data_IF_486171368856
#
_entry.id   IF_486171368856
#
_cell.length_a   1.000
_cell.length_b   1.000
_cell.length_c   1.000
_cell.angle_alpha   90.00
_cell.angle_beta   90.00
_cell.angle_gamma   90.00
#
_symmetry.space_group_name_H-M   'P 1'
#
loop_
_entity.id
_entity.type
_entity.pdbx_description
1 polymer ?
#
# COMPACT_ATOMS: atom_id res chain seq x y z
N UNK A 1 -44.17 3.23 40.45
CA UNK A 1 -45.49 4.25 40.90
C UNK A 1 -46.67 4.08 42.09
N UNK A 2 -46.73 4.88 42.66
CA UNK A 2 -46.64 5.30 43.85
C UNK A 2 -48.33 4.42 44.38
N UNK A 3 -49.01 4.37 45.44
CA UNK A 3 -49.98 4.38 45.83
C UNK A 3 -50.01 3.58 47.54
N UNK A 4 -49.70 4.53 48.49
CA UNK A 4 -50.92 5.26 49.03
C UNK A 4 -51.59 4.48 50.39
N UNK A 5 -50.99 5.25 51.78
CA UNK A 5 -52.31 4.71 53.04
C UNK A 5 -53.24 4.62 52.64
N UNK A 6 -53.94 3.87 53.83
CA UNK A 6 -55.22 4.22 54.52
C UNK A 6 -55.16 3.84 55.88
N UNK A 7 -54.61 4.34 57.39
CA UNK A 7 -55.33 4.30 58.07
C UNK A 7 -57.00 4.78 58.92
N UNK A 8 -57.40 4.08 59.56
CA UNK A 8 -58.59 4.39 60.30
C UNK A 8 -58.79 3.64 61.71
N UNK A 9 -58.95 4.34 62.58
CA UNK A 9 -59.23 4.38 64.19
C UNK A 9 -60.37 5.27 64.71
N UNK A 10 -60.87 4.60 65.01
CA UNK A 10 -62.01 4.70 66.24
C UNK A 10 -63.01 3.60 66.80
N UNK A 11 -63.03 3.62 68.20
CA UNK A 11 -63.09 3.96 69.22
C UNK A 11 -63.82 3.39 70.41
N UNK A 12 -63.68 2.88 71.84
CA UNK A 12 -64.37 2.60 72.95
C UNK A 12 -65.36 3.13 73.35
N UNK A 13 -66.59 2.80 73.31
CA UNK A 13 -67.72 3.03 74.64
C UNK A 13 -68.29 2.12 74.86
N UNK A 14 -69.23 1.89 76.04
CA UNK A 14 -69.32 2.32 76.87
C UNK A 14 -70.26 2.05 78.26
N UNK A 15 -69.84 1.58 79.35
CA UNK A 15 -70.16 0.82 80.61
C UNK A 15 -71.94 1.02 80.34
N UNK A 16 -72.56 0.10 80.79
CA UNK A 16 -73.97 0.14 81.67
C UNK A 16 -74.29 -1.03 82.23
N UNK A 17 -74.21 -1.10 83.74
CA UNK A 17 -74.98 -1.96 84.50
C UNK A 17 -76.48 -1.45 84.87
N UNK A 18 -77.09 -3.20 84.46
CA UNK A 18 -78.32 -2.83 85.30
C UNK A 18 -78.63 -4.71 86.20
N UNK A 19 -78.56 -4.40 86.72
CA UNK A 19 -78.73 -5.63 88.67
C UNK A 19 -80.17 -5.92 87.96
N UNK A 20 -80.63 -7.31 88.24
CA UNK A 20 -81.39 -7.59 88.78
C UNK A 20 -81.27 -9.10 88.83
N UNK A 21 -81.50 -9.62 90.65
CA UNK A 21 -81.23 -11.03 91.40
C UNK A 21 -82.85 -11.45 91.54
N UNK A 22 -82.70 -12.72 90.62
CA UNK A 22 -83.81 -13.82 91.13
C UNK A 22 -82.82 -15.05 91.19
N UNK A 23 -83.01 -15.62 92.69
CA UNK A 23 -82.64 -16.88 93.26
C UNK A 23 -83.40 -17.79 92.95
N UNK A 24 -82.57 -19.17 93.19
CA UNK A 24 -83.07 -20.39 92.31
C UNK A 24 -83.77 -21.69 92.94
N UNK A 25 -84.51 -22.37 92.35
CA UNK A 25 -85.27 -23.78 92.68
C UNK A 25 -84.62 -24.63 91.87
N UNK A 26 -83.47 -25.49 92.73
CA UNK A 26 -83.37 -27.03 93.09
C UNK A 26 -84.08 -28.05 92.00
N UNK A 27 -83.53 -28.16 90.80
CA UNK A 27 -84.27 -29.85 90.18
C UNK A 27 -82.34 -30.36 90.31
N UNK A 28 -82.35 -31.48 91.13
CA UNK A 28 -80.33 -32.50 90.84
C UNK A 28 -81.48 -33.63 90.18
N UNK A 29 -80.31 -34.04 89.36
CA UNK A 29 -80.06 -35.44 89.34
C UNK A 29 -81.22 -36.15 87.71
N UNK A 30 -80.73 -35.46 86.86
CA UNK A 30 -81.16 -36.37 85.73
C UNK A 30 -79.76 -35.98 84.81
N UNK A 31 -79.12 -34.84 84.79
CA UNK A 31 -78.19 -34.32 83.58
C UNK A 31 -76.92 -34.53 83.56
N UNK A 32 -76.37 -35.37 84.40
CA UNK A 32 -75.04 -35.32 84.51
C UNK A 32 -73.87 -36.39 83.62
N UNK A 33 -74.87 -37.14 82.37
CA UNK A 33 -73.81 -38.00 81.88
C UNK A 33 -73.95 -36.56 79.95
N UNK A 34 -75.09 -36.34 79.33
CA UNK A 34 -74.92 -35.27 78.55
C UNK A 34 -74.57 -33.76 78.96
N UNK A 35 -74.37 -33.28 79.77
CA UNK A 35 -73.23 -32.05 80.68
C UNK A 35 -72.42 -32.42 80.24
N UNK A 36 -71.41 -33.68 80.71
CA UNK A 36 -70.15 -34.05 80.35
C UNK A 36 -69.46 -34.46 78.83
N UNK A 37 -70.77 -34.91 78.02
CA UNK A 37 -70.83 -35.00 76.78
C UNK A 37 -70.72 -33.35 76.11
N UNK A 38 -71.86 -33.02 76.25
CA UNK A 38 -71.24 -31.20 75.73
C UNK A 38 -70.16 -30.83 75.95
N UNK A 39 -69.26 -30.59 77.24
CA UNK A 39 -68.41 -30.12 77.92
C UNK A 39 -67.59 -30.93 76.42
N UNK A 40 -67.31 -31.79 76.26
CA UNK A 40 -66.23 -32.90 75.90
C UNK A 40 -66.62 -32.19 74.04
N UNK A 41 -67.34 -32.14 73.53
CA UNK A 41 -68.10 -31.95 72.10
C UNK A 41 -67.46 -30.32 71.80
N UNK A 42 -67.58 -29.44 73.01
CA UNK A 42 -67.12 -27.55 73.37
C UNK A 42 -65.44 -28.26 72.78
N UNK A 43 -64.98 -28.92 73.79
CA UNK A 43 -63.70 -28.75 73.72
C UNK A 43 -62.62 -29.57 72.27
N UNK A 44 -63.62 -30.52 71.61
CA UNK A 44 -63.58 -30.89 70.31
C UNK A 44 -63.33 -29.60 69.50
N UNK A 45 -64.74 -29.20 69.62
CA UNK A 45 -65.10 -27.85 68.53
C UNK A 45 -63.87 -26.75 68.67
N UNK A 46 -63.26 -26.57 69.86
CA UNK A 46 -62.98 -25.46 69.78
C UNK A 46 -61.33 -26.04 69.06
N UNK A 47 -60.81 -27.67 69.23
CA UNK A 47 -59.48 -27.71 68.98
C UNK A 47 -59.75 -28.38 67.36
N UNK A 48 -60.79 -28.39 66.65
CA UNK A 48 -61.23 -28.07 65.36
C UNK A 48 -60.88 -26.85 65.27
N UNK A 49 -61.84 -25.98 65.62
CA UNK A 49 -61.46 -24.70 65.32
C UNK A 49 -59.89 -24.00 64.57
N UNK A 50 -58.96 -23.95 65.89
CA UNK A 50 -57.65 -24.05 66.00
C UNK A 50 -56.70 -25.01 64.74
N UNK A 51 -57.36 -26.04 64.64
CA UNK A 51 -57.02 -26.79 63.60
C UNK A 51 -57.08 -26.19 62.04
N UNK A 52 -58.60 -25.68 61.80
CA UNK A 52 -58.93 -25.17 60.58
C UNK A 52 -57.93 -23.75 60.56
N UNK A 53 -57.64 -22.93 61.51
CA UNK A 53 -57.03 -21.71 61.71
C UNK A 53 -55.50 -21.98 61.08
N UNK A 54 -55.08 -22.95 61.41
CA UNK A 54 -53.89 -23.70 61.38
C UNK A 54 -53.69 -24.24 59.84
N UNK A 55 -54.73 -24.46 59.42
CA UNK A 55 -54.96 -24.99 57.87
C UNK A 55 -55.09 -23.77 56.97
N UNK A 56 -55.84 -22.97 57.27
CA UNK A 56 -56.08 -21.70 56.35
C UNK A 56 -54.38 -20.91 56.48
N UNK A 57 -54.00 -20.72 57.66
CA UNK A 57 -52.74 -20.44 57.74
C UNK A 57 -51.64 -20.70 56.74
N UNK A 58 -51.48 -22.50 56.37
CA UNK A 58 -51.22 -23.25 55.76
C UNK A 58 -51.33 -22.97 54.20
N UNK A 59 -53.04 -22.44 54.08
CA UNK A 59 -53.12 -22.73 52.59
C UNK A 59 -52.97 -21.61 51.90
N UNK A 60 -53.07 -20.31 52.88
CA UNK A 60 -52.49 -19.15 52.73
C UNK A 60 -50.85 -18.64 52.01
N UNK A 61 -49.88 -19.76 52.85
CA UNK A 61 -49.14 -19.93 52.86
C UNK A 61 -47.76 -20.77 51.76
N UNK A 62 -49.04 -21.40 50.72
CA UNK A 62 -48.66 -22.30 50.01
C UNK A 62 -49.15 -21.62 48.91
N UNK A 63 -50.35 -20.90 48.92
CA UNK A 63 -50.67 -19.94 48.33
C UNK A 63 -49.60 -18.87 47.58
N UNK A 64 -48.89 -18.42 48.49
CA UNK A 64 -47.95 -17.13 47.87
C UNK A 64 -46.61 -18.02 47.28
N UNK A 65 -46.25 -19.44 48.17
CA UNK A 65 -45.18 -19.79 47.16
C UNK A 65 -45.48 -20.31 46.11
N UNK A 66 -47.12 -20.61 45.88
CA UNK A 66 -47.03 -20.45 44.47
C UNK A 66 -47.24 -19.69 43.21
N UNK A 67 -47.34 -18.48 44.12
CA UNK A 67 -47.41 -17.39 43.27
C UNK A 67 -46.14 -16.87 42.87
N UNK A 68 -44.82 -16.76 44.31
CA UNK A 68 -43.47 -17.37 43.62
C UNK A 68 -43.00 -18.14 42.80
N UNK A 69 -43.21 -19.17 42.83
CA UNK A 69 -42.76 -20.41 41.68
C UNK A 69 -43.42 -19.97 40.31
N UNK A 70 -44.64 -19.26 40.46
CA UNK A 70 -44.89 -18.57 38.90
C UNK A 70 -44.14 -17.44 38.64
N UNK A 71 -43.43 -16.94 39.13
CA UNK A 71 -42.97 -15.89 38.98
C UNK A 71 -41.52 -16.24 38.29
N UNK A 72 -40.57 -16.99 39.27
CA UNK A 72 -39.61 -17.97 39.28
C UNK A 72 -39.57 -18.65 37.40
N UNK A 73 -40.74 -19.09 37.41
CA UNK A 73 -40.73 -20.03 35.94
C UNK A 73 -40.62 -19.04 34.90
N UNK A 74 -41.37 -18.16 35.09
CA UNK A 74 -41.74 -16.80 33.82
C UNK A 74 -40.36 -16.05 33.70
N UNK A 75 -39.91 -15.74 34.74
CA UNK A 75 -38.23 -15.13 34.53
C UNK A 75 -36.84 -16.54 34.25
N UNK A 76 -37.09 -17.89 34.07
CA UNK A 76 -36.46 -18.51 33.68
C UNK A 76 -36.39 -19.13 32.45
N UNK A 77 -37.73 -18.63 32.11
CA UNK A 77 -38.36 -19.19 30.62
C UNK A 77 -37.57 -17.99 29.62
N UNK A 78 -37.43 -16.92 30.18
CA UNK A 78 -37.37 -15.74 29.71
C UNK A 78 -35.85 -15.92 29.27
N UNK A 79 -35.24 -16.40 30.46
CA UNK A 79 -33.31 -16.60 30.33
C UNK A 79 -33.26 -17.90 29.48
N UNK A 80 -33.99 -18.78 29.23
CA UNK A 80 -33.71 -19.60 28.33
C UNK A 80 -34.09 -19.32 26.83
N UNK A 81 -35.18 -18.53 26.80
CA UNK A 81 -35.06 -17.50 25.13
C UNK A 81 -34.08 -17.16 25.35
N UNK A 82 -33.33 -16.00 25.69
CA UNK A 82 -32.06 -15.61 25.41
C UNK A 82 -31.12 -16.58 25.25
N UNK A 83 -30.71 -17.68 25.85
CA UNK A 83 -29.54 -18.41 25.84
C UNK A 83 -29.92 -19.00 24.35
N UNK A 84 -31.13 -19.18 23.65
CA UNK A 84 -31.22 -20.09 22.77
C UNK A 84 -30.71 -19.13 21.28
N UNK A 85 -31.42 -17.75 21.61
CA UNK A 85 -31.21 -16.50 20.94
C UNK A 85 -29.50 -16.48 20.52
N UNK A 86 -28.61 -16.47 21.54
CA UNK A 86 -27.54 -16.25 21.85
C UNK A 86 -26.66 -17.62 21.25
N UNK A 87 -27.05 -18.26 21.17
CA UNK A 87 -26.81 -20.13 20.54
C UNK A 87 -26.91 -20.32 19.38
N UNK A 88 -28.04 -19.44 18.75
CA UNK A 88 -28.47 -19.27 16.97
C UNK A 88 -27.45 -18.21 16.59
N UNK A 89 -26.75 -17.08 16.97
CA UNK A 89 -25.83 -16.47 16.74
C UNK A 89 -24.50 -16.99 16.96
N UNK A 90 -24.35 -17.57 17.91
CA UNK A 90 -22.55 -18.46 18.02
C UNK A 90 -22.78 -19.58 16.66
N UNK A 91 -23.75 -20.04 16.75
CA UNK A 91 -23.66 -21.27 15.39
C UNK A 91 -23.23 -20.59 14.01
N UNK A 92 -24.67 -19.29 14.02
CA UNK A 92 -24.08 -18.59 12.86
C UNK A 92 -22.84 -18.13 12.42
N UNK A 93 -21.94 -17.86 13.36
CA UNK A 93 -20.53 -17.16 13.36
C UNK A 93 -19.92 -18.22 13.46
N UNK A 94 -20.06 -19.47 13.73
CA UNK A 94 -19.21 -20.64 13.66
C UNK A 94 -18.85 -20.78 12.31
N UNK A 95 -20.29 -21.54 11.60
CA UNK A 95 -20.32 -21.57 10.03
C UNK A 95 -19.83 -20.32 9.29
N UNK A 96 -19.73 -19.57 9.43
CA UNK A 96 -19.22 -18.32 8.47
C UNK A 96 -17.09 -18.30 8.89
N UNK A 97 -17.31 -18.82 10.42
CA UNK A 97 -15.62 -18.84 10.26
C UNK A 97 -15.38 -19.71 9.78
N UNK A 98 -16.18 -20.88 9.59
CA UNK A 98 -15.64 -22.19 8.69
C UNK A 98 -15.61 -22.21 7.47
N UNK A 99 -16.06 -21.17 6.68
CA UNK A 99 -15.82 -20.72 5.60
C UNK A 99 -14.60 -19.84 5.05
N UNK A 100 -14.49 -19.45 5.83
CA UNK A 100 -13.04 -18.45 6.46
C UNK A 100 -12.20 -19.05 6.09
N UNK A 101 -12.29 -20.14 7.24
CA UNK A 101 -11.03 -21.01 7.24
C UNK A 101 -10.63 -22.25 6.02
N UNK A 102 -12.11 -22.27 5.44
CA UNK A 102 -11.95 -23.14 3.95
C UNK A 102 -11.10 -22.13 2.94
N UNK A 103 -11.59 -21.31 2.93
CA UNK A 103 -11.35 -20.05 1.64
C UNK A 103 -9.68 -20.04 2.15
N UNK A 104 -9.23 -19.60 3.69
CA UNK A 104 -7.85 -19.59 3.23
C UNK A 104 -6.89 -20.61 3.17
N UNK A 105 -7.65 -22.01 3.40
CA UNK A 105 -7.01 -23.42 3.19
C UNK A 105 -6.96 -22.93 1.62
N UNK A 106 -7.83 -22.58 0.93
CA UNK A 106 -7.24 -22.76 -0.79
C UNK A 106 -6.53 -21.47 -1.20
N UNK A 107 -6.61 -20.90 -0.50
CA UNK A 107 -5.48 -19.40 -1.22
C UNK A 107 -4.01 -19.97 -0.61
N UNK A 108 -3.80 -20.54 0.54
CA UNK A 108 -2.39 -21.18 1.17
C UNK A 108 -2.28 -22.12 -0.02
N UNK A 109 -3.23 -23.28 -0.64
CA UNK A 109 -2.21 -24.04 -1.43
C UNK A 109 -2.41 -23.53 -2.69
N UNK A 110 -3.23 -22.33 -3.44
CA UNK A 110 -2.55 -21.66 -4.83
C UNK A 110 -1.55 -20.75 -4.20
N UNK A 111 -0.94 -19.73 -3.29
CA UNK A 111 0.20 -19.20 -2.80
C UNK A 111 1.41 -20.61 -2.86
N UNK A 112 0.77 -21.65 -3.01
CA UNK A 112 2.43 -22.53 -2.61
C UNK A 112 2.24 -23.23 -3.52
N UNK A 113 1.84 -23.11 -4.84
CA UNK A 113 1.70 -23.53 -6.22
C UNK A 113 2.41 -22.54 -6.71
N UNK A 114 2.14 -21.56 -6.37
CA UNK A 114 3.27 -19.78 -7.17
C UNK A 114 4.60 -19.99 -6.81
N UNK A 115 4.71 -19.86 -5.53
CA UNK A 115 6.14 -20.31 -4.51
C UNK A 115 6.87 -21.61 -5.80
N UNK A 116 6.25 -22.66 -5.87
CA UNK A 116 7.03 -23.55 -6.46
C UNK A 116 7.07 -23.22 -7.84
N UNK A 117 6.29 -22.89 -8.71
CA UNK A 117 6.44 -22.34 -10.11
C UNK A 117 7.30 -21.14 -10.28
N UNK A 118 7.61 -20.11 -9.46
CA UNK A 118 8.62 -19.44 -8.96
C UNK A 118 9.77 -19.85 -8.97
N UNK A 119 10.02 -20.91 -8.09
CA UNK A 119 11.69 -21.28 -7.61
C UNK A 119 12.03 -22.57 -8.29
N UNK A 120 10.98 -22.66 -9.68
CA UNK A 120 11.45 -23.76 -10.66
C UNK A 120 12.23 -22.77 -11.67
N UNK A 121 11.66 -21.30 -11.88
CA UNK A 121 11.66 -20.26 -12.57
C UNK A 121 13.17 -19.63 -12.41
N UNK A 122 13.78 -19.42 -10.80
CA UNK A 122 14.67 -18.91 -10.45
C UNK A 122 15.64 -20.17 -10.21
N UNK A 123 15.83 -21.95 -10.76
CA UNK A 123 16.34 -22.52 -10.88
C UNK A 123 16.89 -21.96 -12.10
N UNK A 124 15.83 -22.19 -13.38
CA UNK A 124 16.41 -22.28 -14.62
C UNK A 124 17.10 -20.73 -15.00
N UNK A 125 16.89 -20.06 -14.51
CA UNK A 125 17.66 -18.89 -14.55
C UNK A 125 19.21 -18.72 -14.30
N UNK A 126 18.94 -19.36 -13.31
CA UNK A 126 20.62 -19.65 -12.37
C UNK A 126 21.72 -20.81 -13.22
N UNK A 127 20.83 -21.82 -13.84
CA UNK A 127 21.75 -22.26 -14.85
C UNK A 127 21.30 -22.08 -16.35
N UNK A 128 20.63 -20.55 -16.53
CA UNK A 128 21.21 -19.63 -17.51
C UNK A 128 22.51 -18.54 -17.43
N UNK A 129 22.47 -18.17 -16.42
CA UNK A 129 24.02 -17.52 -15.79
C UNK A 129 24.92 -18.18 -15.79
N UNK A 130 24.98 -19.09 -14.89
CA UNK A 130 26.21 -20.45 -15.66
C UNK A 130 26.58 -20.44 -16.52
N UNK A 131 25.74 -20.58 -17.73
CA UNK A 131 26.09 -20.89 -18.83
C UNK A 131 26.36 -19.80 -19.93
N UNK A 132 25.93 -18.98 -19.79
CA UNK A 132 26.56 -17.44 -19.36
C UNK A 132 27.95 -17.12 -19.15
N UNK A 133 27.89 -16.70 -18.26
CA UNK A 133 29.43 -16.71 -17.44
C UNK A 133 30.68 -17.71 -17.87
N UNK A 134 29.89 -19.01 -18.08
CA UNK A 134 31.47 -19.75 -18.80
C UNK A 134 31.56 -19.65 -20.47
N UNK A 135 30.49 -18.81 -21.18
CA UNK A 135 30.85 -18.42 -22.44
C UNK A 135 31.30 -17.20 -22.22
N UNK A 136 31.38 -15.97 -21.44
CA UNK A 136 32.16 -14.83 -20.87
C UNK A 136 33.63 -15.17 -20.68
N UNK A 137 33.75 -16.30 -19.73
CA UNK A 137 35.10 -16.76 -20.07
C UNK A 137 35.97 -17.22 -21.30
N UNK A 138 35.22 -18.05 -21.63
CA UNK A 138 35.77 -18.67 -23.10
C UNK A 138 35.79 -17.13 -24.50
N UNK A 139 35.07 -16.20 -24.14
CA UNK A 139 35.43 -14.93 -24.64
C UNK A 139 36.77 -14.29 -24.57
N UNK A 140 36.76 -13.91 -22.65
CA UNK A 140 37.75 -13.47 -22.38
C UNK A 140 39.25 -14.47 -22.50
N UNK A 141 39.20 -15.66 -23.02
CA UNK A 141 40.54 -16.37 -22.81
C UNK A 141 40.68 -16.08 -24.28
N UNK A 142 40.05 -15.59 -25.18
CA UNK A 142 40.25 -15.62 -26.82
C UNK A 142 40.60 -14.23 -27.22
N UNK A 143 40.25 -13.31 -26.25
CA UNK A 143 40.30 -11.67 -26.43
C UNK A 143 41.75 -11.27 -25.89
N UNK A 144 42.29 -12.32 -24.78
CA UNK A 144 43.78 -11.76 -24.31
C UNK A 144 44.78 -11.78 -25.47
N UNK A 145 44.97 -13.56 -26.02
CA UNK A 145 45.91 -12.76 -26.82
C UNK A 145 45.54 -12.27 -28.24
N UNK A 146 44.55 -11.71 -28.86
CA UNK A 146 44.31 -10.84 -29.92
C UNK A 146 45.17 -9.54 -29.17
N UNK A 147 45.04 -8.79 -27.56
CA UNK A 147 45.46 -7.82 -27.13
C UNK A 147 46.70 -7.90 -27.29
N UNK A 148 47.66 -8.72 -27.35
CA UNK A 148 48.77 -9.43 -27.14
C UNK A 148 49.82 -9.07 -29.15
N UNK A 149 48.89 -9.86 -29.74
CA UNK A 149 49.02 -9.54 -31.26
C UNK A 149 48.75 -8.22 -31.60
N UNK A 150 47.76 -7.22 -30.81
CA UNK A 150 47.87 -6.23 -31.60
C UNK A 150 49.05 -5.45 -30.59
N UNK A 151 49.35 -5.64 -29.62
CA UNK A 151 50.60 -4.90 -29.18
C UNK A 151 51.86 -4.70 -30.01
N UNK A 152 52.14 -6.27 -30.49
CA UNK A 152 53.05 -7.23 -31.06
C UNK A 152 53.26 -6.17 -32.30
N UNK A 153 51.94 -6.19 -33.15
CA UNK A 153 51.67 -5.28 -34.46
C UNK A 153 52.41 -3.77 -34.42
N UNK A 154 51.75 -3.27 -33.05
CA UNK A 154 52.01 -2.21 -33.10
C UNK A 154 53.48 -1.85 -33.14
N UNK A 155 53.88 -2.28 -32.58
CA UNK A 155 55.98 -2.24 -31.98
C UNK A 155 56.48 -2.63 -33.40
N UNK A 156 56.08 -3.43 -34.78
CA UNK A 156 56.47 -3.84 -35.77
C UNK A 156 56.11 -2.58 -36.66
N UNK A 157 55.09 -1.85 -36.08
CA UNK A 157 54.78 -0.85 -37.20
C UNK A 157 56.02 0.24 -36.70
N UNK A 158 55.83 0.27 -35.38
CA UNK A 158 56.61 1.56 -34.94
C UNK A 158 58.23 1.06 -35.48
N UNK A 159 58.34 0.35 -35.43
CA UNK A 159 60.26 0.12 -36.10
C UNK A 159 60.19 0.06 -37.46
N UNK A 160 59.12 -0.02 -37.97
CA UNK A 160 59.21 0.07 -40.03
C UNK A 160 59.05 1.77 -40.29
N UNK A 161 58.03 2.47 -38.85
CA UNK A 161 58.47 3.85 -39.37
C UNK A 161 59.70 4.48 -38.74
N UNK A 162 60.29 4.08 -38.52
CA UNK A 162 61.98 4.28 -37.53
C UNK A 162 62.79 4.30 -38.60
N UNK A 163 62.67 2.96 -39.15
CA UNK A 163 63.20 2.28 -40.56
C UNK A 163 63.47 3.55 -42.12
N UNK A 164 61.92 3.50 -42.17
CA UNK A 164 61.52 4.46 -42.83
C UNK A 164 62.04 5.89 -43.45
N UNK A 165 61.73 6.77 -42.04
CA UNK A 165 62.70 7.69 -41.32
C UNK A 165 63.74 7.92 -41.64
N UNK A 166 64.67 6.65 -41.19
CA UNK A 166 66.19 7.18 -41.55
C UNK A 166 66.39 6.70 -42.73
N UNK A 167 65.95 5.97 -43.92
CA UNK A 167 66.06 5.78 -45.69
C UNK A 167 65.98 6.70 -46.01
N UNK A 168 64.56 7.80 -45.54
CA UNK A 168 64.27 9.21 -45.83
C UNK A 168 64.91 10.14 -45.79
N UNK A 169 65.85 10.07 -44.42
CA UNK A 169 66.92 10.68 -44.33
C UNK A 169 67.96 10.93 -44.74
N UNK A 170 68.37 9.70 -45.22
CA UNK A 170 69.42 9.00 -46.40
C UNK A 170 69.18 9.31 -47.53
N UNK A 171 68.32 9.26 -48.08
CA UNK A 171 68.41 9.64 -49.54
C UNK A 171 68.35 11.39 -49.78
N UNK A 172 67.58 11.71 -48.39
CA UNK A 172 67.99 13.58 -48.59
C UNK A 172 68.62 13.85 -48.86
N UNK A 173 70.02 13.41 -47.73
CA UNK A 173 71.54 13.22 -47.73
C UNK A 173 71.98 13.76 -48.86
N UNK A 174 72.19 11.84 -49.98
CA UNK A 174 72.31 11.84 -50.94
C UNK A 174 72.06 12.67 -51.84
N UNK A 175 70.74 13.11 -51.91
CA UNK A 175 69.95 14.50 -52.88
C UNK A 175 70.97 15.39 -53.01
N UNK A 176 71.07 16.09 -51.17
CA UNK A 176 72.09 17.15 -51.51
C UNK A 176 73.49 17.04 -51.95
N UNK A 177 74.23 16.10 -51.32
CA UNK A 177 75.56 15.94 -52.23
C UNK A 177 75.89 15.71 -53.81
N UNK A 178 74.82 14.80 -54.50
CA UNK A 178 74.67 15.11 -55.67
C UNK A 178 74.41 16.48 -56.49
N UNK A 179 73.15 17.11 -55.32
CA UNK A 179 73.33 18.67 -56.01
C UNK A 179 74.42 19.26 -55.90
N UNK A 180 75.25 19.57 -54.80
CA UNK A 180 76.55 20.33 -54.35
C UNK A 180 77.53 19.78 -55.72
N UNK A 181 77.58 17.86 -55.73
CA UNK A 181 78.42 17.99 -57.04
C UNK A 181 78.08 18.28 -58.05
N UNK A 182 77.20 18.53 -58.76
CA UNK A 182 76.69 19.24 -60.03
C UNK A 182 76.93 20.72 -60.03
N UNK A 183 77.17 21.19 -59.36
CA UNK A 183 77.08 22.54 -59.31
C UNK A 183 78.39 23.33 -59.44
N UNK A 184 79.49 22.35 -59.65
CA UNK A 184 80.77 22.84 -60.35
C UNK A 184 81.03 22.09 -62.29
N UNK A 185 79.69 22.13 -63.09
CA UNK A 185 80.18 21.97 -64.33
C UNK A 185 79.32 21.99 -64.98
N UNK A 186 79.03 23.44 -65.77
CA UNK A 186 77.96 23.62 -66.66
C UNK A 186 76.77 24.44 -66.97
N UNK A 187 76.15 25.51 -67.85
CA UNK A 187 75.02 26.22 -67.48
C UNK A 187 73.92 25.49 -67.99
N UNK A 188 72.55 27.07 -67.49
CA UNK A 188 71.67 26.64 -67.90
C UNK A 188 70.92 26.68 -69.34
N UNK A 189 70.02 26.00 -69.85
CA UNK A 189 69.05 26.17 -70.79
C UNK A 189 68.19 24.48 -71.10
N UNK A 190 67.05 23.87 -70.90
CA UNK A 190 66.50 24.14 -71.78
C UNK A 190 64.52 24.33 -71.11
N UNK A 191 63.91 24.78 -71.31
CA UNK A 191 62.46 25.42 -71.52
C UNK A 191 61.24 24.36 -71.13
N UNK A 192 60.10 24.55 -70.40
CA UNK A 192 59.26 24.58 -70.77
C UNK A 192 58.54 23.57 -71.78
N UNK A 193 57.84 23.13 -71.76
CA UNK A 193 56.34 22.46 -72.75
C UNK A 193 55.58 21.25 -72.04
N UNK A 194 54.53 21.91 -72.48
CA UNK A 194 53.19 21.20 -71.87
C UNK A 194 52.65 20.10 -70.68
N UNK A 195 51.91 20.63 -70.12
CA UNK A 195 50.59 19.55 -70.01
C UNK A 195 50.60 18.33 -70.96
N UNK A 196 50.03 16.83 -70.31
CA UNK A 196 48.99 15.90 -70.69
C UNK A 196 48.50 14.71 -70.49
N UNK A 197 47.27 15.23 -70.26
CA UNK A 197 46.23 14.28 -69.27
C UNK A 197 46.39 13.06 -69.82
N UNK A 198 46.01 11.91 -68.76
CA UNK A 198 45.54 10.61 -68.47
C UNK A 198 45.59 10.10 -67.27
N UNK A 199 44.59 9.41 -67.10
CA UNK A 199 43.18 8.83 -67.42
C UNK A 199 42.82 8.38 -66.42
N UNK A 200 41.25 9.08 -66.63
CA UNK A 200 39.82 8.25 -65.56
C UNK A 200 40.42 6.93 -65.64
N UNK A 201 40.36 6.10 -64.22
CA UNK A 201 40.61 4.79 -63.90
C UNK A 201 38.84 4.49 -63.07
N UNK A 202 37.70 4.56 -64.30
CA UNK A 202 36.64 4.00 -64.13
C UNK A 202 36.74 2.72 -62.87
N UNK A 203 36.54 2.63 -61.60
CA UNK A 203 36.07 1.68 -60.59
C UNK A 203 34.83 2.14 -60.59
N UNK A 204 33.80 1.25 -61.21
CA UNK A 204 32.76 1.07 -60.77
C UNK A 204 32.72 -0.35 -59.25
N UNK A 205 33.02 0.53 -58.12
CA UNK A 205 32.86 0.12 -57.34
C UNK A 205 31.05 -0.37 -56.75
N UNK A 206 30.84 -1.55 -56.93
CA UNK A 206 29.02 -2.12 -56.56
C UNK A 206 28.48 -0.96 -55.56
N UNK A 207 27.64 -0.39 -55.48
CA UNK A 207 26.67 0.61 -54.79
C UNK A 207 25.64 -0.04 -54.45
N UNK A 208 25.73 -1.48 -53.62
CA UNK A 208 24.44 -2.11 -53.05
C UNK A 208 24.17 -1.22 -51.61
N UNK A 209 22.72 -0.67 -51.70
CA UNK A 209 22.66 -0.03 -50.63
C UNK A 209 22.39 -0.93 -49.51
N UNK A 210 23.89 -0.97 -48.86
CA UNK A 210 23.14 -1.85 -47.41
C UNK A 210 22.71 -1.32 -46.74
N UNK A 211 21.07 -1.43 -46.50
CA UNK A 211 20.77 -1.49 -45.31
C UNK A 211 21.39 -1.42 -44.28
N UNK A 212 22.11 -0.23 -43.93
CA UNK A 212 22.96 -0.39 -42.38
C UNK A 212 21.87 -0.27 -41.60
N UNK A 213 21.26 -1.46 -40.62
CA UNK A 213 20.66 -1.48 -39.58
C UNK A 213 21.38 -1.20 -38.74
N UNK A 214 21.83 0.10 -38.44
CA UNK A 214 22.24 0.96 -37.53
C UNK A 214 21.22 0.50 -36.48
N UNK A 215 21.58 -0.59 -35.61
CA UNK A 215 21.49 -0.49 -34.20
C UNK A 215 21.72 0.32 -33.72
N UNK A 216 20.65 1.34 -33.27
CA UNK A 216 21.15 2.70 -32.75
C UNK A 216 21.34 2.52 -31.63
N UNK A 217 22.88 2.78 -31.10
CA UNK A 217 23.16 2.73 -29.87
C UNK A 217 22.34 3.15 -28.81
N UNK A 218 21.85 4.51 -29.18
CA UNK A 218 21.26 5.25 -28.62
C UNK A 218 19.75 4.53 -27.93
N UNK A 219 19.21 3.77 -28.54
CA UNK A 219 18.19 2.81 -28.04
C UNK A 219 18.10 2.15 -26.65
N UNK A 220 19.81 1.51 -26.97
CA UNK A 220 19.89 1.00 -25.57
C UNK A 220 20.77 1.91 -24.61
N UNK A 221 20.61 3.23 -24.58
CA UNK A 221 21.35 4.27 -23.91
C UNK A 221 20.13 4.37 -23.62
N UNK A 222 18.80 4.92 -24.25
CA UNK A 222 17.79 5.48 -23.57
C UNK A 222 17.49 4.59 -22.91
N UNK A 223 16.73 3.52 -23.09
CA UNK A 223 16.26 2.45 -22.09
C UNK A 223 17.05 2.34 -21.20
N UNK A 224 18.56 2.50 -20.72
CA UNK A 224 19.04 2.33 -19.84
C UNK A 224 19.36 3.10 -18.69
N UNK A 225 18.90 4.58 -19.60
CA UNK A 225 19.00 6.01 -18.80
C UNK A 225 17.29 6.09 -17.93
N UNK A 226 16.31 5.27 -18.57
CA UNK A 226 14.91 5.62 -18.03
C UNK A 226 15.22 4.56 -16.99
N UNK A 227 15.76 3.24 -17.28
CA UNK A 227 15.26 2.12 -16.49
C UNK A 227 16.38 2.16 -15.34
N UNK A 228 17.80 2.83 -14.95
CA UNK A 228 18.73 3.46 -14.31
C UNK A 228 18.03 4.36 -13.02
N UNK A 229 17.15 5.14 -13.88
CA UNK A 229 16.35 6.69 -12.91
C UNK A 229 15.35 6.19 -12.49
N UNK A 230 14.47 5.47 -12.68
CA UNK A 230 13.12 5.02 -12.03
C UNK A 230 13.54 4.81 -10.45
N UNK A 231 11.92 5.10 -9.78
CA UNK A 231 12.01 4.52 -8.41
C UNK A 231 12.21 2.90 -8.32
N UNK A 232 13.25 2.80 -7.39
CA UNK A 232 13.61 1.46 -6.87
C UNK A 232 12.59 1.03 -6.57
N UNK A 233 11.20 1.26 -5.66
CA UNK A 233 10.15 0.64 -5.02
C UNK A 233 9.22 0.42 -6.15
N UNK A 234 8.21 -0.52 -6.17
CA UNK A 234 7.51 -0.95 -7.29
C UNK A 234 6.04 -0.66 -6.87
N UNK A 235 6.11 -0.80 -5.04
CA UNK A 235 5.15 -0.50 -4.18
C UNK A 235 5.05 0.69 -3.78
N UNK A 236 3.67 1.70 -3.42
CA UNK A 236 3.09 2.44 -2.13
C UNK A 236 4.10 3.60 -2.49
N UNK A 237 4.07 3.98 -3.79
CA UNK A 237 5.82 5.41 -4.16
C UNK A 237 4.74 5.73 -5.13
N UNK A 238 3.43 6.00 -5.47
CA UNK A 238 3.11 6.69 -6.73
C UNK A 238 3.23 7.88 -6.93
N UNK A 239 3.69 8.91 -6.21
CA UNK A 239 3.78 9.96 -6.04
C UNK A 239 5.13 10.22 -6.52
N UNK A 240 6.68 9.42 -6.15
CA UNK A 240 7.93 9.28 -7.06
C UNK A 240 7.95 9.02 -8.07
N UNK A 241 6.90 7.99 -8.61
CA UNK A 241 6.44 7.33 -9.90
C UNK A 241 6.03 8.70 -10.74
N UNK A 242 4.86 8.95 -10.10
CA UNK A 242 4.09 10.51 -11.03
C UNK A 242 5.49 11.71 -11.15
N UNK A 243 6.37 11.89 -10.17
CA UNK A 243 7.38 13.00 -10.67
C UNK A 243 8.18 13.01 -11.25
N UNK A 244 8.94 11.49 -11.67
CA UNK A 244 9.98 10.76 -12.11
C UNK A 244 9.03 10.95 -13.53
N UNK A 245 8.01 10.64 -13.52
CA UNK A 245 7.14 10.45 -14.85
C UNK A 245 7.07 11.58 -15.81
N UNK A 246 6.69 12.73 -14.85
CA UNK A 246 6.57 14.20 -15.54
C UNK A 246 7.78 14.70 -15.81
N UNK A 247 8.96 14.81 -14.88
CA UNK A 247 10.33 15.10 -15.02
C UNK A 247 10.86 14.64 -16.64
N UNK A 248 10.67 13.75 -16.93
CA UNK A 248 11.29 12.68 -18.32
C UNK A 248 10.22 13.22 -18.97
N UNK A 249 8.95 13.67 -19.09
CA UNK A 249 7.66 13.62 -20.29
C UNK A 249 8.61 15.24 -20.60
N UNK A 250 8.85 16.15 -19.77
CA UNK A 250 8.98 17.42 -19.72
C UNK A 250 10.09 17.55 -20.73
N UNK A 251 11.06 16.67 -20.30
CA UNK A 251 12.49 16.36 -20.76
C UNK A 251 12.64 15.96 -22.54
N UNK A 252 11.25 15.26 -22.29
CA UNK A 252 10.74 15.22 -24.09
C UNK A 252 10.19 15.67 -24.88
N UNK A 253 9.22 16.29 -23.86
CA UNK A 253 8.53 17.77 -24.82
C UNK A 253 9.53 19.26 -25.49
N UNK A 254 10.39 19.45 -24.22
CA UNK A 254 11.38 20.01 -24.62
C UNK A 254 12.22 19.74 -25.65
N UNK A 255 13.14 18.31 -25.62
CA UNK A 255 14.04 18.10 -26.33
C UNK A 255 13.49 17.94 -27.86
N UNK A 256 12.29 18.07 -27.87
CA UNK A 256 11.59 17.63 -29.38
C UNK A 256 10.96 18.74 -29.85
N UNK A 257 10.43 19.94 -29.21
CA UNK A 257 9.50 21.28 -29.42
C UNK A 257 9.86 21.85 -31.03
N UNK A 258 10.94 21.86 -30.77
CA UNK A 258 11.49 23.23 -32.08
C UNK A 258 11.82 22.48 -33.38
N UNK A 259 11.78 21.18 -33.92
CA UNK A 259 12.31 21.02 -34.85
C UNK A 259 11.84 19.13 -35.43
N UNK A 260 9.73 19.34 -35.42
CA UNK A 260 9.27 18.18 -35.49
C UNK A 260 9.13 17.51 -37.12
N UNK A 261 10.26 18.61 -38.18
CA UNK A 261 10.56 18.48 -39.58
C UNK A 261 11.21 16.66 -40.09
N UNK A 262 12.33 16.12 -39.28
CA UNK A 262 12.08 14.96 -39.34
C UNK A 262 11.73 13.74 -39.24
N UNK A 263 11.04 12.54 -40.15
CA UNK A 263 10.72 11.33 -39.30
C UNK A 263 11.44 10.50 -38.45
N UNK A 264 12.86 10.77 -38.03
CA UNK A 264 13.71 10.16 -37.51
C UNK A 264 13.46 10.66 -35.92
N UNK A 265 12.99 12.24 -35.76
CA UNK A 265 12.86 12.70 -34.42
C UNK A 265 11.07 12.56 -33.57
N UNK A 266 10.50 11.91 -34.64
CA UNK A 266 8.89 11.42 -34.50
C UNK A 266 9.09 9.72 -34.21
N UNK A 267 10.44 9.25 -34.98
CA UNK A 267 10.67 8.06 -34.32
C UNK A 267 11.13 7.53 -32.96
N UNK A 268 12.48 8.45 -32.80
CA UNK A 268 12.59 8.57 -31.50
C UNK A 268 11.65 9.05 -30.19
N UNK A 269 11.19 10.13 -30.41
CA UNK A 269 9.81 10.33 -30.06
C UNK A 269 8.62 9.77 -29.32
N UNK A 270 8.60 8.74 -29.90
CA UNK A 270 7.41 7.64 -30.21
C UNK A 270 8.29 6.22 -29.38
N UNK A 271 9.71 5.90 -29.73
CA UNK A 271 10.36 4.95 -28.45
C UNK A 271 10.51 5.21 -27.11
N UNK A 272 10.98 6.70 -27.29
CA UNK A 272 11.25 6.99 -25.71
C UNK A 272 10.08 7.05 -25.23
N UNK A 273 9.07 7.22 -25.12
CA UNK A 273 7.96 7.25 -24.68
C UNK A 273 7.41 6.00 -24.94
N UNK A 274 7.54 4.90 -25.54
CA UNK A 274 7.15 3.66 -25.28
C UNK A 274 7.88 3.02 -24.07
N UNK A 275 9.59 3.39 -23.98
CA UNK A 275 10.32 3.14 -22.70
C UNK A 275 10.02 3.69 -21.79
N UNK A 276 9.39 4.87 -21.70
CA UNK A 276 8.88 5.55 -20.14
C UNK A 276 8.01 4.51 -19.67
N UNK A 277 6.99 4.32 -20.82
CA UNK A 277 5.71 3.65 -20.23
C UNK A 277 5.69 2.38 -20.25
N UNK A 278 6.50 1.62 -20.64
CA UNK A 278 7.12 0.23 -20.07
C UNK A 278 7.83 0.03 -18.68
N UNK A 279 8.70 1.09 -18.19
CA UNK A 279 9.53 1.44 -17.09
C UNK A 279 8.19 1.18 -15.62
N UNK A 280 6.97 2.22 -16.10
CA UNK A 280 5.83 2.40 -15.11
C UNK A 280 5.48 0.48 -14.44
N UNK A 281 5.56 0.56 -13.37
CA UNK A 281 4.62 -1.00 -12.80
C UNK A 281 3.36 -0.97 -13.63
N UNK A 282 3.05 -2.29 -13.66
CA UNK A 282 1.79 -2.67 -14.24
C UNK A 282 0.56 -2.40 -13.40
N UNK A 283 0.59 -2.24 -12.29
CA UNK A 283 -0.45 -2.15 -11.17
C UNK A 283 -0.83 -0.53 -11.35
N UNK A 284 -0.01 -0.12 -11.45
CA UNK A 284 -0.05 1.68 -11.57
C UNK A 284 -0.69 2.00 -13.03
N UNK A 285 -1.33 1.43 -13.48
CA UNK A 285 -1.66 1.18 -15.45
C UNK A 285 -2.88 0.62 -15.02
N UNK A 286 -3.27 0.07 -14.57
CA UNK A 286 -4.83 -0.51 -14.51
C UNK A 286 -5.94 0.56 -14.44
N UNK A 287 -6.96 0.37 -14.92
CA UNK A 287 -7.69 1.11 -16.02
C UNK A 287 -7.53 2.00 -16.45
N UNK A 288 -6.29 2.32 -16.89
CA UNK A 288 -5.84 3.92 -17.91
C UNK A 288 -6.70 3.25 -19.60
N UNK A 289 -7.28 3.93 -19.86
CA UNK A 289 -7.81 4.02 -21.72
C UNK A 289 -6.50 4.51 -22.53
N UNK A 290 -5.72 3.14 -23.08
CA UNK A 290 -4.96 3.61 -24.32
C UNK A 290 -5.19 4.02 -25.54
N UNK A 291 -6.06 4.56 -25.42
CA UNK A 291 -6.71 5.15 -26.93
C UNK A 291 -6.29 6.55 -26.80
N UNK A 292 -5.97 7.02 -28.28
CA UNK A 292 -5.56 8.75 -28.44
C UNK A 292 -4.30 8.59 -28.72
N UNK A 293 -3.83 10.03 -29.19
CA UNK A 293 -2.51 11.04 -29.09
C UNK A 293 -1.26 10.27 -28.22
N UNK A 294 0.08 10.34 -28.36
CA UNK A 294 0.77 10.07 -27.08
C UNK A 294 0.74 11.53 -26.45
N UNK A 295 1.16 12.56 -26.50
CA UNK A 295 0.15 13.38 -25.38
C UNK A 295 -1.12 13.46 -24.92
N UNK A 296 -1.99 12.81 -25.39
CA UNK A 296 -3.08 12.40 -24.62
C UNK A 296 -3.13 11.76 -23.31
N UNK A 297 -2.40 10.31 -24.20
CA UNK A 297 -2.24 9.60 -22.96
C UNK A 297 -0.73 9.97 -22.48
N UNK A 298 -0.18 10.67 -22.32
CA UNK A 298 0.62 11.57 -21.40
C UNK A 298 0.11 12.02 -20.49
N UNK A 299 -0.85 13.08 -20.62
CA UNK A 299 -1.46 13.90 -19.51
C UNK A 299 -2.67 12.78 -19.02
N UNK A 300 -3.14 11.84 -19.71
CA UNK A 300 -4.24 10.83 -19.18
C UNK A 300 -3.13 9.79 -17.64
N UNK A 301 -2.20 9.80 -18.12
CA UNK A 301 -0.65 9.02 -17.44
C UNK A 301 -0.82 9.58 -16.09
N UNK A 302 -0.35 11.25 -16.58
CA UNK A 302 0.58 11.89 -15.54
C UNK A 302 -1.10 11.84 -14.53
N UNK A 303 -2.30 12.07 -15.11
CA UNK A 303 -3.06 12.58 -14.26
C UNK A 303 -3.24 11.31 -13.18
N UNK A 304 -3.78 10.60 -14.15
CA UNK A 304 -4.09 9.03 -13.15
C UNK A 304 -3.13 8.63 -12.08
N UNK A 305 -1.70 8.62 -12.32
CA UNK A 305 -0.31 8.55 -11.34
C UNK A 305 -0.39 9.23 -10.42
N UNK A 306 -0.88 10.72 -10.44
CA UNK A 306 -1.24 11.82 -9.78
C UNK A 306 -2.40 11.05 -8.68
N UNK A 307 -3.43 10.84 -9.46
CA UNK A 307 -4.77 10.35 -8.55
C UNK A 307 -4.59 9.05 -8.32
N UNK A 308 -3.94 8.08 -8.44
CA UNK A 308 -3.79 6.70 -7.98
C UNK A 308 -4.15 6.45 -6.91
N UNK A 309 -3.83 6.94 -5.25
CA UNK A 309 -4.40 6.62 -4.26
C UNK A 309 -5.58 7.39 -4.12
N UNK A 310 -6.10 8.15 -4.52
CA UNK A 310 -7.45 8.43 -4.28
C UNK A 310 -8.46 7.08 -5.26
N UNK A 311 -7.94 6.78 -6.47
CA UNK A 311 -8.79 5.77 -6.92
C UNK A 311 -8.73 4.42 -6.78
N UNK A 312 -7.48 3.63 -6.11
CA UNK A 312 -6.93 2.71 -5.37
C UNK A 312 -7.39 2.71 -4.04
N UNK A 313 -7.51 3.57 -3.41
CA UNK A 313 -7.95 4.18 -1.91
C UNK A 313 -9.92 3.66 -2.10
N UNK A 314 -10.65 3.83 -3.65
CA UNK A 314 -11.94 3.79 -3.25
C UNK A 314 -12.29 2.14 -2.91
N UNK A 315 -11.57 1.24 -2.92
CA UNK A 315 -11.59 -0.39 -3.18
C UNK A 315 -10.69 -0.25 -1.45
N UNK A 316 -10.38 0.04 -0.61
CA UNK A 316 -9.61 0.16 0.58
C UNK A 316 -10.38 1.04 1.49
N UNK A 317 -10.89 2.11 1.08
CA UNK A 317 -11.77 3.63 1.45
C UNK A 317 -12.80 2.88 2.55
N UNK A 318 -13.55 1.67 2.28
CA UNK A 318 -14.92 1.15 2.95
C UNK A 318 -13.85 0.44 4.65
N UNK A 319 -12.78 -0.11 4.48
CA UNK A 319 -12.24 -0.28 6.13
C UNK A 319 -11.47 0.65 6.91
N UNK A 320 -11.04 2.03 5.72
CA UNK A 320 -10.30 2.99 7.06
C UNK A 320 -11.40 4.43 7.05
N UNK A 321 -12.38 4.35 6.29
CA UNK A 321 -13.42 5.60 6.59
C UNK A 321 -13.29 6.41 7.71
N UNK A 322 -12.93 6.82 7.96
CA UNK A 322 -13.12 7.46 9.49
C UNK A 322 -13.60 8.72 8.78
N UNK A 323 -15.12 8.21 8.66
CA UNK A 323 -16.22 9.62 8.33
C UNK A 323 -16.28 11.02 9.32
N UNK A 324 -16.61 11.66 8.60
CA UNK A 324 -16.20 13.25 9.32
C UNK A 324 -17.85 12.89 10.32
N UNK A 325 -18.32 12.25 10.61
CA UNK A 325 -19.61 11.93 11.81
C UNK A 325 -18.30 11.34 12.64
N UNK A 326 -17.79 10.67 12.62
CA UNK A 326 -16.87 10.00 13.59
C UNK A 326 -16.01 10.73 14.98
N UNK A 327 -16.12 12.34 14.26
CA UNK A 327 -15.35 13.12 15.58
C UNK A 327 -16.55 14.18 15.94
N UNK A 328 -18.06 13.80 15.88
CA UNK A 328 -18.86 14.32 16.67
C UNK A 328 -19.06 14.30 17.82
N UNK A 329 -18.31 13.16 18.72
CA UNK A 329 -18.66 12.80 20.05
C UNK A 329 -17.01 12.69 20.75
N UNK A 330 -16.97 13.40 22.21
CA UNK A 330 -15.64 13.42 22.91
C UNK A 330 -15.75 12.46 23.39
N UNK A 331 -15.86 10.82 23.06
CA UNK A 331 -16.06 9.65 23.73
C UNK A 331 -15.15 8.79 22.51
N UNK A 332 -16.16 9.60 20.94
CA UNK A 332 -15.28 9.04 20.17
C UNK A 332 -13.98 9.86 19.38
N UNK A 333 -13.38 10.68 20.11
CA UNK A 333 -12.21 11.64 19.67
C UNK A 333 -11.15 10.51 20.27
N UNK A 334 -11.24 10.45 21.67
CA UNK A 334 -10.51 9.92 22.09
C UNK A 334 -10.27 7.95 21.27
N UNK A 335 -11.30 7.35 21.06
CA UNK A 335 -11.36 6.67 20.36
C UNK A 335 -10.25 6.50 18.82
N UNK A 336 -10.41 7.80 18.06
CA UNK A 336 -9.92 8.07 17.13
C UNK A 336 -8.55 8.39 17.08
N UNK A 337 -8.16 8.76 18.32
CA UNK A 337 -6.76 9.45 18.59
C UNK A 337 -6.14 7.78 18.61
N UNK A 338 -6.47 7.14 19.77
CA UNK A 338 -5.92 5.27 19.49
C UNK A 338 -6.19 4.89 18.50
N UNK A 339 -7.07 4.87 17.48
CA UNK A 339 -6.78 4.22 16.40
C UNK A 339 -5.94 5.08 15.58
N UNK A 340 -5.73 6.21 15.79
CA UNK A 340 -4.43 6.94 14.77
C UNK A 340 -3.37 6.26 15.44
N UNK A 341 -3.06 6.11 16.26
CA UNK A 341 -2.08 5.61 16.82
C UNK A 341 -1.67 4.34 16.84
N UNK A 342 -3.02 3.25 16.42
CA UNK A 342 -2.55 1.98 16.21
C UNK A 342 -2.15 2.04 14.73
N UNK A 343 -2.43 2.75 13.58
CA UNK A 343 -2.25 3.24 12.21
C UNK A 343 -1.11 3.68 12.47
N UNK A 344 -0.10 4.87 13.07
CA UNK A 344 1.41 4.94 13.19
C UNK A 344 2.19 4.07 13.42
N UNK A 345 1.75 3.30 14.07
CA UNK A 345 2.22 2.15 14.60
C UNK A 345 2.39 1.24 14.09
N UNK A 346 1.57 0.65 12.73
CA UNK A 346 0.97 -1.00 11.93
C UNK A 346 1.99 -0.26 10.67
N UNK A 347 1.76 1.24 10.50
CA UNK A 347 3.40 1.48 8.90
C UNK A 347 4.44 1.94 9.36
N UNK A 348 4.87 1.01 8.51
CA UNK A 348 6.73 1.74 8.93
C UNK A 348 7.14 3.18 8.37
N UNK A 349 8.33 3.92 8.83
CA UNK A 349 8.71 5.08 9.05
C UNK A 349 8.21 5.77 7.54
N UNK A 350 8.62 5.39 6.36
CA UNK A 350 8.63 5.74 5.42
C UNK A 350 6.80 6.22 4.69
N UNK A 351 6.00 5.01 4.96
CA UNK A 351 4.93 5.21 4.80
C UNK A 351 4.06 6.58 5.72
N UNK A 352 4.76 6.39 7.28
CA UNK A 352 4.11 7.56 8.40
C UNK A 352 4.38 8.93 7.29
N UNK A 353 5.03 8.93 6.88
CA UNK A 353 4.96 10.60 6.37
C UNK A 353 3.94 10.84 5.33
N UNK A 354 3.54 9.76 4.46
CA UNK A 354 2.31 9.93 3.47
C UNK A 354 0.85 9.57 4.15
N UNK A 355 0.88 8.70 5.51
CA UNK A 355 -0.43 8.93 6.95
C UNK A 355 -0.11 10.27 7.18
N UNK A 356 0.68 10.53 7.42
CA UNK A 356 0.95 12.24 8.23
C UNK A 356 0.08 13.40 7.94
N UNK A 357 0.80 13.17 6.29
CA UNK A 357 0.18 14.43 5.10
C UNK A 357 -1.31 13.94 4.65
N UNK A 358 -1.58 12.85 4.75
CA UNK A 358 -3.00 13.05 4.35
C UNK A 358 -3.79 13.26 5.42
N UNK A 359 -3.56 12.78 6.73
CA UNK A 359 -4.41 13.27 8.22
C UNK A 359 -4.05 14.57 8.16
N UNK A 360 -3.23 15.47 7.85
CA UNK A 360 -3.34 16.67 8.27
C UNK A 360 -4.41 17.52 7.09
N UNK A 361 -3.99 16.59 5.81
CA UNK A 361 -5.08 17.39 4.82
C UNK A 361 -6.33 17.36 5.12
N UNK A 362 -7.17 16.12 5.55
CA UNK A 362 -8.24 16.10 6.25
C UNK A 362 -8.50 17.13 7.38
N UNK A 363 -7.59 17.76 8.32
CA UNK A 363 -8.02 17.85 9.68
C UNK A 363 -8.00 19.73 8.70
N UNK A 364 -7.45 20.34 8.03
CA UNK A 364 -7.12 21.04 7.05
C UNK A 364 -8.57 21.50 6.48
N UNK A 365 -9.28 20.77 6.14
CA UNK A 365 -10.54 21.23 5.68
C UNK A 365 -11.89 21.30 6.61
N UNK A 366 -11.74 22.75 6.90
CA UNK A 366 -12.17 23.71 8.02
C UNK A 366 -13.67 23.59 7.79
N UNK A 367 -13.99 22.43 8.93
CA UNK A 367 -15.04 22.03 9.62
C UNK A 367 -15.42 23.22 10.80
N UNK A 368 -16.14 23.94 10.77
CA UNK A 368 -16.94 25.11 12.26
C UNK A 368 -17.92 23.77 12.68
N UNK A 369 -17.45 22.90 13.32
CA UNK A 369 -18.53 22.69 14.97
C UNK A 369 -18.88 23.52 15.67
N UNK A 370 -19.57 23.52 16.22
CA UNK A 370 -20.14 24.33 17.05
C UNK A 370 -19.11 24.48 18.66
N UNK A 371 -18.34 25.13 18.90
CA UNK A 371 -17.90 25.50 20.08
C UNK A 371 -16.39 24.80 20.76
N UNK A 372 -16.06 24.01 19.82
CA UNK A 372 -15.06 22.96 19.92
C UNK A 372 -14.31 22.84 18.48
N UNK A 373 -13.05 23.12 18.87
CA UNK A 373 -11.84 22.93 17.43
C UNK A 373 -11.57 21.63 17.94
N UNK A 374 -12.21 21.20 17.28
CA UNK A 374 -11.83 19.12 17.57
C UNK A 374 -10.73 19.02 16.43
N UNK A 375 -10.91 19.72 15.35
CA UNK A 375 -9.85 19.88 14.62
C UNK A 375 -8.33 20.14 14.86
N UNK A 376 -8.59 21.06 15.91
CA UNK A 376 -7.05 21.79 16.56
C UNK A 376 -6.16 20.49 17.48
N UNK A 377 -7.12 20.25 17.92
CA UNK A 377 -6.31 19.01 18.83
C UNK A 377 -6.41 18.16 18.32
N UNK A 378 -6.82 17.37 17.19
CA UNK A 378 -6.27 16.34 16.43
C UNK A 378 -5.39 16.69 15.30
N UNK A 379 -5.24 17.87 14.80
CA UNK A 379 -4.10 18.67 14.06
C UNK A 379 -2.44 18.50 15.27
N UNK A 380 -3.01 18.76 16.57
CA UNK A 380 -1.91 18.92 17.54
C UNK A 380 -1.50 17.66 18.19
N UNK A 381 -2.69 16.77 18.06
CA UNK A 381 -1.94 14.84 18.11
C UNK A 381 -1.30 14.27 17.24
N UNK A 382 -2.29 14.55 15.90
CA UNK A 382 -0.83 14.21 14.77
C UNK A 382 0.09 14.92 14.71
N UNK A 383 0.39 15.81 15.12
CA UNK A 383 1.84 16.59 15.55
C UNK A 383 2.72 15.70 16.13
N UNK A 384 1.99 15.27 17.28
CA UNK A 384 2.41 15.00 18.55
C UNK A 384 3.12 13.13 18.29
N UNK A 385 2.52 12.77 16.93
CA UNK A 385 2.59 11.49 16.53
C UNK A 385 3.67 11.42 15.41
N UNK A 386 4.64 12.75 15.17
CA UNK A 386 5.65 13.02 14.12
C UNK A 386 6.74 12.42 14.91
N UNK A 387 7.87 12.00 14.82
CA UNK A 387 9.18 11.77 15.57
C UNK A 387 10.05 12.80 14.80
N UNK A 388 10.46 13.59 15.56
CA UNK A 388 11.52 15.09 14.65
C UNK A 388 12.65 14.30 14.20
N UNK A 389 13.08 13.16 14.55
CA UNK A 389 14.56 12.63 14.04
C UNK A 389 14.32 12.40 12.70
N UNK A 390 13.14 12.40 12.13
CA UNK A 390 12.86 11.45 10.76
C UNK A 390 12.98 12.85 9.42
N UNK A 391 12.99 14.28 9.82
CA UNK A 391 13.31 15.36 8.97
C UNK A 391 14.42 14.86 8.37
N UNK A 392 15.50 14.34 8.36
CA UNK A 392 17.44 14.35 8.04
C UNK A 392 17.54 13.76 6.59
N UNK A 393 16.20 12.78 6.27
CA UNK A 393 16.45 12.46 4.55
C UNK A 393 15.54 13.16 3.68
N UNK A 394 16.37 14.50 3.28
CA UNK A 394 15.92 15.45 1.85
C UNK A 394 16.13 14.54 0.86
N UNK A 395 15.24 14.24 0.37
CA UNK A 395 15.47 12.83 -0.97
C UNK A 395 15.26 13.95 -2.05
N UNK A 396 15.14 14.86 -1.74
CA UNK A 396 15.32 16.45 -2.89
C UNK A 396 16.56 16.51 -3.08
N UNK A 397 17.40 17.04 -2.28
CA UNK A 397 19.05 17.56 -2.26
C UNK A 397 19.66 16.81 -3.03
N UNK A 398 19.42 15.11 -3.35
CA UNK A 398 20.59 14.00 -3.78
C UNK A 398 20.40 14.02 -4.99
N UNK A 399 18.71 13.97 -5.04
CA UNK A 399 18.11 14.04 -6.82
C UNK A 399 18.79 14.58 -7.60
N UNK A 400 18.60 16.38 -7.14
CA UNK A 400 19.34 17.34 -7.76
C UNK A 400 20.50 17.04 -7.87
N UNK A 401 21.28 17.04 -7.02
CA UNK A 401 22.98 16.91 -6.72
C UNK A 401 23.07 15.58 -8.25
N UNK A 402 22.19 14.12 -7.96
CA UNK A 402 22.67 13.60 -9.00
C UNK A 402 22.41 13.90 -10.41
N UNK A 403 21.33 14.77 -10.74
CA UNK A 403 20.97 15.54 -12.33
C UNK A 403 22.23 16.42 -12.63
N UNK A 404 22.36 17.36 -11.43
CA UNK A 404 23.25 18.07 -12.40
C UNK A 404 24.59 17.19 -12.14
N UNK A 405 25.10 16.27 -11.89
CA UNK A 405 26.09 15.26 -12.06
C UNK A 405 26.13 14.73 -13.65
N UNK A 406 24.62 14.34 -13.92
CA UNK A 406 24.60 13.85 -15.04
C UNK A 406 24.26 14.81 -16.15
N UNK A 407 23.84 16.28 -16.20
CA UNK A 407 23.44 17.39 -16.61
C UNK A 407 24.64 17.68 -18.18
N UNK A 408 25.88 17.06 -17.54
CA UNK A 408 27.07 17.51 -18.55
C UNK A 408 27.65 16.37 -19.37
N UNK A 409 27.06 16.14 -20.26
CA UNK A 409 27.37 15.10 -21.65
C UNK A 409 27.36 15.14 -22.71
N UNK A 410 25.96 16.20 -23.14
CA UNK A 410 25.86 16.14 -24.70
C UNK A 410 26.43 17.40 -25.32
N UNK A 411 27.39 18.27 -24.78
CA UNK A 411 27.65 19.49 -25.30
C UNK A 411 29.44 18.93 -26.35
N UNK A 412 29.70 17.69 -26.50
CA UNK A 412 30.56 16.89 -27.24
C UNK A 412 29.97 16.84 -28.65
N UNK A 413 28.85 16.46 -29.06
CA UNK A 413 28.14 16.14 -30.11
C UNK A 413 27.84 17.15 -31.45
N UNK A 414 28.00 18.53 -30.99
CA UNK A 414 28.09 19.38 -31.68
C UNK A 414 29.51 20.19 -32.92
N UNK A 415 30.49 19.00 -32.25
CA UNK A 415 31.83 19.84 -33.42
C UNK A 415 31.84 18.88 -34.17
N UNK A 416 31.16 17.53 -34.67
CA UNK A 416 31.72 17.07 -35.63
C UNK A 416 31.14 17.16 -36.73
N UNK A 417 30.07 18.21 -37.57
CA UNK A 417 29.38 18.51 -38.96
C UNK A 417 30.44 19.60 -39.45
#
# INVERSE_FOLDING_TARGET
MASTEERSSTSPGGTTQTSSCVKPTSSRQETDPNNSEMKSLEKSMGDLEIKVDKAMGRADALKRDNLQLSSKITTVMGTADHVKSENEKLRKSFTELNTDINALKDNIFASKENVDKATNKVTTLEQRVNTLDAKVDKYVERFDPLVVEVDTLREKLTTMQILLASAIERVNTKIVDTSKATEHSIPPKYTVVDEGAAKAVDSQSNNRPVKETLDPQWKREAYNIINLSKPTDSMGNVHEWASWFTAYRTLLDDCFEDDFSEALNQTAYELTWYFLKSAIPVHYMKHQPLQGTIAKQADALEKHLRNFDELDGSETDEKYRIVIKTFMDRDLLEKTKDHLRFLFDLYDGRNRSVLYNRLMRICSESIKLEGVYVNQELKAYIKSLRDPDTDVYELGEDMVKQLARFGWKFKHLQEYS
#
